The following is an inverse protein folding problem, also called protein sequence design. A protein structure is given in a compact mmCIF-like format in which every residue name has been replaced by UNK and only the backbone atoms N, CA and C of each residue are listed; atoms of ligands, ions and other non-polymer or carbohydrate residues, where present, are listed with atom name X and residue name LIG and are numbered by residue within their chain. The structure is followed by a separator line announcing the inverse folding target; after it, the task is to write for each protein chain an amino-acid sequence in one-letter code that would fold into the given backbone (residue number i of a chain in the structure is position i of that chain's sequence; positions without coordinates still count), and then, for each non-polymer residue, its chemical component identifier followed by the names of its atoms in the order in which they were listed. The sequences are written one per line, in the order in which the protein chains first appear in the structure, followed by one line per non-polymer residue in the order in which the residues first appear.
data_IF_996100147056
#
_entry.id   IF_996100147056
#
_cell.length_a   1.000
_cell.length_b   1.000
_cell.length_c   1.000
_cell.angle_alpha   90.00
_cell.angle_beta   90.00
_cell.angle_gamma   90.00
#
_symmetry.space_group_name_H-M   'P 1'
#
loop_
_entity.id
_entity.type
_entity.pdbx_description
1 polymer ?
#
# COMPACT_ATOMS: atom_id res chain seq x y z
N UNK A 1 5.06 -10.42 -21.43
CA UNK A 1 6.13 -10.30 -21.83
C UNK A 1 6.94 -9.53 -20.67
N UNK A 2 8.07 -9.28 -20.96
CA UNK A 2 8.53 -8.40 -19.10
C UNK A 2 8.42 -7.64 -18.74
N UNK A 3 7.63 -6.89 -19.54
CA UNK A 3 7.44 -5.15 -18.65
C UNK A 3 6.58 -5.89 -18.36
N UNK A 4 5.19 -6.29 -18.65
CA UNK A 4 3.96 -6.50 -17.69
C UNK A 4 4.30 -7.20 -17.06
N UNK A 5 5.31 -8.11 -16.48
CA UNK A 5 5.94 -9.06 -14.84
C UNK A 5 6.42 -8.35 -14.34
N UNK A 6 7.38 -7.02 -14.86
CA UNK A 6 7.76 -6.67 -13.63
C UNK A 6 6.91 -5.68 -13.29
N UNK A 7 5.55 -4.77 -14.19
CA UNK A 7 4.83 -4.43 -13.78
C UNK A 7 3.75 -4.67 -12.45
N UNK A 8 3.73 -6.02 -12.63
CA UNK A 8 3.08 -6.96 -11.92
C UNK A 8 3.60 -7.23 -11.05
N UNK A 9 4.53 -7.57 -10.92
CA UNK A 9 5.54 -7.48 -9.63
C UNK A 9 5.34 -6.29 -8.29
N UNK A 10 5.62 -5.35 -9.46
CA UNK A 10 6.03 -3.57 -8.00
C UNK A 10 4.30 -3.67 -7.92
N UNK A 11 3.39 -4.02 -8.45
CA UNK A 11 1.97 -3.49 -8.27
C UNK A 11 1.55 -4.81 -6.63
N UNK A 12 2.48 -5.76 -6.87
CA UNK A 12 2.32 -6.50 -5.78
C UNK A 12 2.92 -5.98 -4.79
N UNK A 13 4.16 -5.77 -4.99
CA UNK A 13 4.96 -5.34 -3.95
C UNK A 13 4.17 -4.11 -3.55
N UNK A 14 3.78 -3.22 -3.97
CA UNK A 14 3.21 -1.80 -3.17
C UNK A 14 1.93 -2.01 -2.49
N UNK A 15 1.07 -3.59 -2.50
CA UNK A 15 0.09 -3.78 -2.41
C UNK A 15 0.36 -4.39 -0.81
N UNK A 16 1.81 -5.60 -1.11
CA UNK A 16 2.02 -5.71 0.37
C UNK A 16 2.65 -4.77 1.04
N UNK A 17 3.31 -3.51 0.66
CA UNK A 17 3.57 -3.08 1.78
C UNK A 17 2.34 -1.91 1.98
N UNK A 18 1.27 -1.65 1.18
CA UNK A 18 -0.20 -1.08 1.99
C UNK A 18 -0.39 -1.90 2.92
N UNK A 19 -0.65 -2.93 2.90
CA UNK A 19 -1.14 -3.85 3.88
C UNK A 19 -0.32 -3.97 5.50
N UNK A 20 1.02 -3.84 5.13
CA UNK A 20 1.87 -3.99 5.95
C UNK A 20 1.96 -2.63 7.04
N UNK A 21 1.53 -0.87 5.95
CA UNK A 21 1.80 -0.29 6.62
C UNK A 21 0.47 0.07 7.57
N UNK A 22 -0.64 -0.42 6.62
CA UNK A 22 -1.99 -0.68 7.26
C UNK A 22 -2.22 -1.74 8.96
N UNK A 23 -1.28 -2.19 8.79
CA UNK A 23 -1.39 -3.05 10.39
C UNK A 23 -0.70 -2.45 11.54
N UNK A 24 0.45 -1.53 10.32
CA UNK A 24 1.63 -1.10 11.44
C UNK A 24 0.68 0.50 12.06
N UNK A 25 -0.31 0.56 11.66
CA UNK A 25 -1.32 2.14 11.72
C UNK A 25 -1.93 1.51 12.65
N UNK A 26 -2.30 0.24 13.04
CA UNK A 26 -3.50 0.13 13.80
C UNK A 26 -2.45 -0.47 15.01
N UNK A 27 -1.31 -0.60 15.34
CA UNK A 27 -0.08 -1.33 16.40
C UNK A 27 -0.26 0.14 17.48
N UNK A 28 -0.54 -0.22 18.70
CA UNK A 28 -0.35 0.38 19.70
C UNK A 28 0.64 1.29 19.91
N UNK A 29 1.59 0.10 20.03
CA UNK A 29 2.65 0.96 19.90
C UNK A 29 3.42 1.88 18.55
N UNK A 30 3.17 1.70 17.60
CA UNK A 30 3.10 3.24 16.28
C UNK A 30 2.43 4.02 16.80
N UNK A 31 1.22 3.89 17.28
CA UNK A 31 0.28 5.11 17.73
C UNK A 31 0.88 6.01 18.74
N UNK A 32 1.36 5.37 19.97
CA UNK A 32 2.38 6.07 20.57
C UNK A 32 3.34 6.97 20.20
N UNK A 33 4.12 6.16 19.17
CA UNK A 33 5.11 7.11 18.62
C UNK A 33 4.68 8.10 17.55
N UNK A 34 4.70 9.81 17.53
CA UNK A 34 4.21 10.11 17.25
C UNK A 34 4.84 10.31 15.57
N UNK A 35 6.04 10.22 15.12
CA UNK A 35 6.93 10.08 14.40
C UNK A 35 7.08 9.18 13.97
N UNK A 36 6.79 8.20 13.99
CA UNK A 36 6.46 6.46 13.43
C UNK A 36 5.23 6.51 12.81
N UNK A 37 4.37 7.01 13.49
CA UNK A 37 2.83 7.17 13.13
C UNK A 37 2.82 8.40 11.64
N UNK A 38 3.02 9.11 12.05
CA UNK A 38 3.36 10.56 10.83
C UNK A 38 3.47 9.94 9.94
N UNK A 39 5.12 9.22 10.14
CA UNK A 39 5.54 8.80 8.07
C UNK A 39 4.53 7.73 7.68
N UNK A 40 4.18 6.98 8.69
CA UNK A 40 3.50 5.90 7.99
C UNK A 40 2.25 6.62 7.91
N UNK A 41 1.48 7.24 8.21
CA UNK A 41 0.39 7.63 7.76
C UNK A 41 0.22 8.50 6.52
N UNK A 42 1.46 9.44 6.33
CA UNK A 42 2.04 9.86 4.70
C UNK A 42 2.24 8.93 4.03
N UNK A 43 3.29 7.70 4.09
CA UNK A 43 2.85 6.02 3.05
C UNK A 43 1.86 6.06 2.78
N UNK A 44 1.06 5.42 3.48
CA UNK A 44 -0.36 5.03 3.38
C UNK A 44 -1.44 5.52 2.71
N UNK A 45 -1.11 7.40 2.75
CA UNK A 45 -1.38 8.34 1.62
C UNK A 45 -1.14 8.47 0.80
N UNK A 46 -0.18 8.24 0.31
CA UNK A 46 0.26 8.28 -1.07
C UNK A 46 -0.03 7.00 -1.54
N UNK A 47 0.48 5.48 -0.91
CA UNK A 47 0.38 4.60 -1.98
C UNK A 47 -1.02 4.40 -1.68
N UNK A 48 -2.14 4.52 -0.93
CA UNK A 48 -3.14 4.21 -1.22
C UNK A 48 -4.29 4.67 -2.50
N UNK A 49 -3.77 5.51 -3.46
CA UNK A 49 -4.36 5.77 -4.43
C UNK A 49 -4.18 4.47 -5.39
N UNK A 50 -2.76 4.57 -5.43
CA UNK A 50 -2.49 3.01 -6.23
C UNK A 50 -2.74 2.27 -6.07
N UNK A 51 -2.66 1.59 -4.70
CA UNK A 51 -3.44 0.67 -4.92
C UNK A 51 -5.30 0.42 -5.20
N UNK A 52 -5.86 1.60 -4.54
CA UNK A 52 -7.22 1.20 -5.11
C UNK A 52 -7.87 1.64 -6.62
N UNK A 53 -6.73 1.97 -7.07
CA UNK A 53 -6.81 2.30 -8.88
C UNK A 53 -6.38 0.38 -8.76
N UNK A 54 -5.56 -0.07 -8.46
CA UNK A 54 -5.04 -1.67 -9.28
C UNK A 54 -6.11 -2.21 -8.97
N UNK A 55 -6.92 -2.06 -7.37
CA UNK A 55 -8.21 -2.93 -7.33
C UNK A 55 -9.21 -2.76 -8.33
N UNK A 56 -9.48 -1.28 -8.55
CA UNK A 56 -10.47 -0.96 -9.36
C UNK A 56 -10.54 -1.69 -10.72
N UNK A 57 -9.39 -1.68 -11.14
CA UNK A 57 -9.01 -2.22 -12.58
C UNK A 57 -9.58 -3.58 -12.52
N UNK A 58 -9.01 -4.36 -11.65
CA UNK A 58 -9.11 -5.70 -11.59
C UNK A 58 -10.14 -6.03 -11.22
N UNK A 59 -11.14 -5.11 -10.20
CA UNK A 59 -12.86 -5.25 -10.03
C UNK A 59 -13.47 -4.89 -11.79
N UNK A 60 -13.16 -4.46 -12.06
CA UNK A 60 -13.40 -4.19 -13.83
C UNK A 60 -13.46 -5.04 -14.56
N UNK A 61 -12.43 -5.68 -14.48
CA UNK A 61 -12.17 -6.94 -15.75
C UNK A 61 -13.40 -7.97 -15.30
N UNK A 62 -13.99 -8.04 -14.55
CA UNK A 62 -15.40 -9.29 -14.40
C UNK A 62 -16.09 -9.15 -14.88
#
# INVERSE_FOLDING_TARGET
MLLTETMMAKLESLQDRFEEVAALLSDAEIMADRERFTALSKEYAEVEPVVLCFQKATRLER
#
